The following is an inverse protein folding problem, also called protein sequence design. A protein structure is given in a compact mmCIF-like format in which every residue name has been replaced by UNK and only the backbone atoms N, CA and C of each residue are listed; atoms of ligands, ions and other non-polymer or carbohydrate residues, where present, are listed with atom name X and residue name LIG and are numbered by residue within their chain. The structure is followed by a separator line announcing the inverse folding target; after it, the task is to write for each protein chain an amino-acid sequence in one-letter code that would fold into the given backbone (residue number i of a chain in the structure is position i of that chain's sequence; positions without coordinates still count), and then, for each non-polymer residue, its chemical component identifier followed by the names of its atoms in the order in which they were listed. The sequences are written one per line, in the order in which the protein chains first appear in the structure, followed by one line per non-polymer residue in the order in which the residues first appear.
data_IF_363491523747
#
_entry.id   IF_363491523747
#
_cell.length_a   1.000
_cell.length_b   1.000
_cell.length_c   1.000
_cell.angle_alpha   90.00
_cell.angle_beta   90.00
_cell.angle_gamma   90.00
#
_symmetry.space_group_name_H-M   'P 1'
#
loop_
_entity.id
_entity.type
_entity.pdbx_description
1 polymer ?
#
# COMPACT_ATOMS: atom_id res chain seq x y z
N UNK A 1 -52.63 15.84 20.51
CA UNK A 1 -51.20 16.42 20.38
C UNK A 1 -50.59 15.99 21.27
N UNK A 2 -49.17 15.12 21.48
CA UNK A 2 -48.29 15.77 21.32
C UNK A 2 -46.99 14.79 20.48
N UNK A 3 -45.95 15.10 19.97
CA UNK A 3 -45.13 14.26 19.63
C UNK A 3 -44.13 14.97 18.66
N UNK A 4 -43.04 15.37 19.23
CA UNK A 4 -42.21 16.63 18.25
C UNK A 4 -41.34 15.74 17.34
N UNK A 5 -40.79 16.10 16.72
CA UNK A 5 -39.25 15.81 15.64
C UNK A 5 -38.15 15.27 16.57
N UNK A 6 -37.30 14.58 15.90
CA UNK A 6 -35.90 14.62 15.48
C UNK A 6 -35.38 13.50 15.64
N UNK A 7 -35.49 12.58 14.05
CA UNK A 7 -34.80 11.13 14.11
C UNK A 7 -33.02 11.60 14.67
N UNK A 8 -32.63 10.68 14.98
CA UNK A 8 -30.98 10.67 15.10
C UNK A 8 -30.21 11.17 14.37
N UNK A 9 -29.55 12.28 14.47
CA UNK A 9 -28.16 12.65 13.26
C UNK A 9 -27.42 12.67 14.85
N UNK A 10 -26.72 11.70 14.60
CA UNK A 10 -25.58 11.07 15.71
C UNK A 10 -24.03 11.10 14.30
N UNK A 11 -23.44 11.56 14.39
CA UNK A 11 -22.14 11.42 13.47
C UNK A 11 -21.15 10.36 13.88
N UNK A 12 -20.91 9.40 13.45
CA UNK A 12 -19.82 8.21 13.44
C UNK A 12 -18.29 8.96 13.37
N UNK A 13 -18.09 9.20 14.81
CA UNK A 13 -17.17 9.87 15.68
C UNK A 13 -16.02 8.71 15.22
N UNK A 14 -15.55 8.93 14.50
CA UNK A 14 -14.68 7.26 13.68
C UNK A 14 -12.90 7.58 14.90
N UNK A 15 -13.66 7.42 15.74
CA UNK A 15 -12.71 7.42 17.22
C UNK A 15 -12.42 6.06 17.60
N UNK A 16 -11.57 5.20 17.01
CA UNK A 16 -10.33 5.26 18.04
C UNK A 16 -10.56 3.80 19.19
N UNK A 17 -10.62 2.76 18.29
CA UNK A 17 -10.62 1.53 19.16
C UNK A 17 -9.17 0.72 18.11
N UNK A 18 -8.01 1.09 18.80
CA UNK A 18 -6.63 0.39 18.57
C UNK A 18 -6.85 -0.83 19.71
N UNK A 19 -7.81 -1.85 19.11
CA UNK A 19 -7.59 -3.09 20.07
C UNK A 19 -6.43 -3.84 19.16
N UNK A 20 -5.14 -4.12 19.93
CA UNK A 20 -4.03 -4.95 19.50
C UNK A 20 -5.22 -6.06 19.64
N UNK A 21 -5.15 -7.05 18.46
CA UNK A 21 -5.45 -8.13 18.32
C UNK A 21 -3.96 -9.09 18.73
N UNK A 22 -3.84 -10.04 19.63
CA UNK A 22 -2.54 -10.82 19.78
C UNK A 22 -2.79 -12.17 18.81
N UNK A 23 -2.18 -11.78 17.58
CA UNK A 23 -1.86 -12.83 16.61
C UNK A 23 -1.50 -12.30 15.15
N UNK A 24 -2.14 -11.04 15.30
CA UNK A 24 -1.83 -10.43 13.82
C UNK A 24 -0.26 -10.21 13.70
N UNK A 25 0.64 -10.63 13.53
CA UNK A 25 1.97 -10.87 13.28
C UNK A 25 2.64 -9.31 12.54
N UNK A 26 3.03 -8.48 13.16
CA UNK A 26 3.16 -6.81 12.69
C UNK A 26 3.83 -7.27 11.20
N UNK A 27 4.10 -8.24 10.32
CA UNK A 27 5.37 -8.94 9.26
C UNK A 27 4.84 -8.50 8.45
N UNK A 28 3.92 -7.68 7.93
CA UNK A 28 3.71 -7.11 6.56
C UNK A 28 4.26 -5.54 5.95
N UNK A 29 4.28 -5.42 6.91
CA UNK A 29 5.70 -3.86 6.92
C UNK A 29 6.90 -3.80 7.08
N UNK A 30 7.60 -4.84 6.56
CA UNK A 30 8.83 -4.50 6.66
C UNK A 30 9.42 -3.36 5.96
N UNK A 31 9.72 -2.59 7.10
CA UNK A 31 10.34 -1.16 6.85
C UNK A 31 11.56 -1.88 7.17
N UNK A 32 12.66 -2.25 5.61
CA UNK A 32 13.89 -2.00 5.85
C UNK A 32 14.51 -1.12 6.01
N UNK A 33 14.82 -0.24 6.87
CA UNK A 33 15.27 1.20 6.87
C UNK A 33 16.59 2.05 5.88
N UNK A 34 16.98 0.18 5.32
CA UNK A 34 18.60 0.77 5.00
C UNK A 34 18.21 0.30 3.15
N UNK A 35 16.70 0.62 2.68
CA UNK A 35 16.19 -0.09 1.00
C UNK A 35 16.15 1.05 0.65
N UNK A 36 16.97 1.91 -0.43
CA UNK A 36 15.79 3.00 -1.47
C UNK A 36 14.69 2.51 -1.50
N UNK A 37 13.92 3.55 -1.87
CA UNK A 37 12.50 3.89 -2.21
C UNK A 37 12.14 2.97 -3.44
N UNK A 38 13.20 2.95 -4.29
CA UNK A 38 13.05 1.99 -5.57
C UNK A 38 13.48 0.82 -5.19
N UNK A 39 14.21 0.26 -4.56
CA UNK A 39 14.51 -0.94 -3.93
C UNK A 39 13.54 -1.85 -3.50
N UNK A 40 12.67 -1.07 -2.11
CA UNK A 40 11.30 -1.71 -1.57
C UNK A 40 10.29 -1.88 -2.93
N UNK A 41 9.85 -0.90 -3.43
CA UNK A 41 9.09 -0.66 -4.59
C UNK A 41 8.98 -2.30 -5.54
N UNK A 42 10.54 -2.41 -6.21
CA UNK A 42 11.17 -3.75 -7.07
C UNK A 42 10.49 -4.49 -5.83
N UNK A 43 11.15 -4.85 -4.49
CA UNK A 43 11.02 -6.21 -3.88
C UNK A 43 9.59 -6.56 -3.19
N UNK A 44 8.58 -5.22 -3.11
CA UNK A 44 7.21 -5.21 -3.41
C UNK A 44 6.49 -6.22 -4.75
N UNK A 45 6.86 -5.31 -5.67
CA UNK A 45 6.64 -6.11 -6.86
C UNK A 45 6.95 -7.96 -7.14
N UNK A 46 8.10 -8.02 -6.46
CA UNK A 46 8.94 -9.06 -6.89
C UNK A 46 8.29 -10.07 -6.28
N UNK A 47 7.76 -9.34 -4.76
CA UNK A 47 6.81 -10.54 -3.97
C UNK A 47 5.66 -11.02 -4.36
N UNK A 48 5.26 -10.01 -4.65
CA UNK A 48 3.70 -9.88 -4.69
C UNK A 48 3.30 -11.05 -5.95
N UNK A 49 4.49 -11.37 -6.90
CA UNK A 49 4.07 -11.85 -8.42
C UNK A 49 3.99 -13.45 -7.80
N UNK A 50 4.67 -13.92 -6.78
CA UNK A 50 5.10 -15.05 -5.96
C UNK A 50 4.09 -15.50 -5.32
N UNK A 51 3.28 -14.14 -4.45
CA UNK A 51 2.26 -15.05 -3.74
C UNK A 51 1.37 -14.65 -3.96
N UNK A 52 1.35 -13.85 -5.17
CA UNK A 52 -0.56 -13.84 -5.83
C UNK A 52 -0.75 -15.15 -6.63
N UNK A 53 -1.92 -15.60 -6.40
CA UNK A 53 -2.26 -17.33 -7.07
C UNK A 53 -2.44 -16.65 -8.44
N UNK A 54 -3.18 -15.63 -8.85
CA UNK A 54 -3.92 -15.01 -10.34
C UNK A 54 -2.40 -14.84 -11.04
N UNK A 55 -1.21 -14.00 -10.25
CA UNK A 55 0.05 -13.67 -11.14
C UNK A 55 1.11 -14.71 -11.40
N UNK A 56 0.76 -15.70 -10.09
CA UNK A 56 1.63 -16.98 -10.65
C UNK A 56 1.15 -17.67 -11.37
N UNK A 57 0.04 -18.28 -11.20
CA UNK A 57 -0.84 -19.94 -12.29
C UNK A 57 -1.03 -19.10 -13.64
N UNK A 58 -1.97 -18.00 -13.65
CA UNK A 58 -2.51 -17.29 -14.97
C UNK A 58 -1.63 -16.93 -15.79
N UNK A 59 -0.51 -16.17 -15.72
CA UNK A 59 0.86 -15.53 -15.73
C UNK A 59 0.16 -13.98 -16.08
N UNK A 60 -0.89 -13.61 -15.79
CA UNK A 60 -2.28 -12.30 -15.83
C UNK A 60 -1.90 -11.21 -14.67
N UNK A 61 -1.05 -10.26 -15.09
CA UNK A 61 -0.73 -9.38 -14.32
C UNK A 61 -2.12 -8.88 -12.90
N UNK A 62 -2.60 -9.02 -12.13
CA UNK A 62 -3.53 -8.41 -11.46
C UNK A 62 -3.55 -7.10 -11.38
N UNK A 63 -4.68 -6.44 -11.03
CA UNK A 63 -4.76 -5.16 -10.59
C UNK A 63 -3.85 -4.29 -9.46
N UNK A 64 -3.27 -5.09 -8.73
CA UNK A 64 -2.09 -4.57 -7.76
C UNK A 64 -0.50 -5.20 -8.16
N UNK A 65 -0.72 -6.22 -9.02
CA UNK A 65 0.59 -6.23 -9.78
C UNK A 65 0.56 -5.15 -10.45
N UNK A 66 0.00 -4.71 -11.61
CA UNK A 66 0.08 -3.48 -12.07
C UNK A 66 -0.05 -2.47 -11.18
N UNK A 67 -0.26 -1.80 -10.33
CA UNK A 67 -0.36 -1.00 -9.23
C UNK A 67 1.04 -0.77 -8.69
N UNK A 68 1.66 -2.41 -8.18
CA UNK A 68 3.06 -2.28 -8.00
C UNK A 68 4.07 -1.97 -8.89
N UNK A 69 4.11 -2.12 -9.88
CA UNK A 69 4.61 -2.27 -11.11
C UNK A 69 4.92 -0.62 -11.75
N UNK A 70 3.26 0.18 -11.41
CA UNK A 70 3.70 1.86 -11.57
C UNK A 70 4.46 2.32 -10.61
N UNK A 71 4.13 2.48 -9.24
CA UNK A 71 5.07 2.78 -8.27
C UNK A 71 6.22 2.87 -8.67
N UNK A 72 6.97 1.22 -8.75
CA UNK A 72 8.42 1.10 -9.42
C UNK A 72 9.21 1.87 -10.62
N UNK A 73 8.07 1.79 -11.74
CA UNK A 73 8.41 2.52 -12.54
C UNK A 73 8.44 4.14 -12.51
N UNK A 74 7.30 4.97 -11.59
CA UNK A 74 7.55 6.09 -11.47
C UNK A 74 8.80 7.11 -10.54
N UNK A 75 9.24 5.61 -9.25
CA UNK A 75 10.64 5.85 -8.36
C UNK A 75 11.63 5.73 -9.55
N UNK A 76 12.02 4.98 -10.33
CA UNK A 76 12.47 5.01 -11.17
C UNK A 76 12.88 5.80 -12.00
N UNK A 77 11.94 6.29 -12.84
CA UNK A 77 12.27 7.66 -13.73
C UNK A 77 12.37 8.87 -12.51
N UNK A 78 11.98 8.75 -11.13
CA UNK A 78 12.59 9.85 -9.78
C UNK A 78 13.57 9.28 -9.78
N UNK A 79 14.16 8.63 -9.79
CA UNK A 79 15.82 8.24 -9.59
C UNK A 79 16.63 8.68 -10.58
N UNK A 80 16.32 8.28 -12.18
CA UNK A 80 17.15 8.75 -12.95
C UNK A 80 16.56 10.49 -13.30
N UNK A 81 15.77 11.47 -13.24
CA UNK A 81 15.79 12.47 -12.90
C UNK A 81 16.94 12.92 -11.54
N UNK A 82 16.53 12.23 -11.10
CA UNK A 82 17.59 12.83 -9.60
C UNK A 82 19.07 12.53 -10.31
N UNK A 83 19.51 11.56 -10.73
CA UNK A 83 20.83 11.16 -11.21
C UNK A 83 21.20 12.02 -12.07
N UNK A 84 20.22 12.86 -13.07
CA UNK A 84 20.55 13.86 -14.71
C UNK A 84 21.02 14.91 -13.61
N UNK A 85 19.73 15.55 -12.83
CA UNK A 85 20.00 16.79 -11.93
C UNK A 85 21.72 16.38 -11.77
N UNK A 86 22.43 15.95 -10.80
CA UNK A 86 23.30 15.59 -9.96
C UNK A 86 24.97 15.16 -11.35
N UNK A 87 24.17 15.06 -12.41
CA UNK A 87 25.22 14.87 -13.45
C UNK A 87 25.88 16.27 -13.94
N UNK A 88 27.14 17.00 -13.48
CA UNK A 88 27.51 18.00 -14.01
C UNK A 88 28.22 18.54 -15.52
#
# INVERSE_FOLDING_TARGET
MPGRVASSDQPPIFERQLRIIPGVTRSNLRMHPSQSPLERARLDYENHLGACRQCDRDRTPCAAAKHLRRIYNNLSRAAERERARHRP
#
